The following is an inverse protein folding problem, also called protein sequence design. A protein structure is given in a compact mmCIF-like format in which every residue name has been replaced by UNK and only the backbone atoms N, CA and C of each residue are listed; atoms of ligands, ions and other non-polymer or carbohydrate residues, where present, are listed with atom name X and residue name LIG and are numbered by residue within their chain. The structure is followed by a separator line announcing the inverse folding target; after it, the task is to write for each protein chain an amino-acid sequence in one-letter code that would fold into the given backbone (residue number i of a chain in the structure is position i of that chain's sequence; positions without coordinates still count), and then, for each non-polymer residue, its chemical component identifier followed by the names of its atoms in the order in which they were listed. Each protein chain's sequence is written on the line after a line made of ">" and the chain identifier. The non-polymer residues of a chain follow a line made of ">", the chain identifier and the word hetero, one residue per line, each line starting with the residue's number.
data_IF_373304008782
#
_entry.id   IF_373304008782
#
_cell.length_a   1.000
_cell.length_b   1.000
_cell.length_c   1.000
_cell.angle_alpha   90.00
_cell.angle_beta   90.00
_cell.angle_gamma   90.00
#
_symmetry.space_group_name_H-M   'P 1'
#
loop_
_entity.id
_entity.type
_entity.pdbx_description
1 polymer ?
#
# COMPACT_ATOMS: atom_id res chain seq x y z
N UNK A 1 -1.68 -19.94 15.29
CA UNK A 1 -1.16 -18.63 14.75
C UNK A 1 -2.21 -17.49 15.47
N UNK A 2 -2.29 -16.62 16.04
CA UNK A 2 -3.22 -15.40 16.53
C UNK A 2 -3.82 -14.78 15.29
N UNK A 3 -4.80 -14.98 15.07
CA UNK A 3 -5.21 -14.68 14.16
C UNK A 3 -5.82 -13.49 14.72
N UNK A 4 -5.86 -12.38 13.59
CA UNK A 4 -6.09 -10.91 14.29
C UNK A 4 -6.94 -10.36 13.37
N UNK A 5 -8.10 -9.85 13.81
CA UNK A 5 -8.99 -9.50 13.72
C UNK A 5 -9.44 -7.91 12.40
N UNK A 6 -8.39 -8.28 11.72
CA UNK A 6 -8.11 -7.08 10.93
C UNK A 6 -8.33 -7.94 9.17
N UNK A 7 -8.93 -6.36 8.85
CA UNK A 7 -9.24 -6.68 7.22
C UNK A 7 -8.83 -6.30 5.87
N UNK A 8 -8.29 -6.80 5.05
CA UNK A 8 -7.58 -5.91 4.03
C UNK A 8 -8.85 -5.79 2.56
N UNK A 9 -8.59 -4.68 2.51
CA UNK A 9 -9.90 -4.23 1.28
C UNK A 9 -9.05 -4.41 -0.11
N UNK A 10 -10.29 -5.00 -0.86
CA UNK A 10 -10.25 -5.37 -2.31
C UNK A 10 -10.13 -3.99 -3.01
N UNK A 11 -9.66 -4.26 -3.89
CA UNK A 11 -8.85 -3.16 -5.00
C UNK A 11 -7.30 -2.96 -5.17
N UNK A 12 -7.24 -1.92 -6.22
CA UNK A 12 -5.62 -1.01 -6.57
C UNK A 12 -4.89 -1.20 -5.60
N UNK A 13 -5.30 -0.91 -4.27
CA UNK A 13 -4.62 -0.33 -3.24
C UNK A 13 -4.88 -1.19 -1.92
N UNK A 14 -4.56 -2.72 -1.70
CA UNK A 14 -5.08 -2.86 -0.96
C UNK A 14 -4.44 -2.98 0.58
N UNK A 15 -4.90 -2.41 1.54
CA UNK A 15 -4.82 -1.80 2.66
C UNK A 15 -5.36 -2.29 3.73
N UNK A 16 -4.41 -2.44 5.10
CA UNK A 16 -4.92 -3.07 6.23
C UNK A 16 -6.14 -1.90 6.81
N UNK A 17 -7.18 -2.70 7.34
CA UNK A 17 -8.03 -1.51 7.87
C UNK A 17 -8.98 -2.41 9.01
N UNK A 18 -8.93 -2.01 10.31
CA UNK A 18 -10.10 -2.56 10.75
C UNK A 18 -11.37 -2.05 10.92
N UNK A 19 -12.55 -3.01 12.32
CA UNK A 19 -13.68 -2.84 11.72
C UNK A 19 -13.81 -1.35 12.90
N UNK A 20 -14.58 -0.40 12.65
CA UNK A 20 -14.45 1.18 13.60
C UNK A 20 -15.46 0.50 14.89
N UNK A 21 -14.82 1.05 15.94
CA UNK A 21 -16.22 0.31 17.20
C UNK A 21 -17.17 0.75 17.50
N UNK A 22 -17.76 1.75 16.55
CA UNK A 22 -19.21 2.13 15.95
C UNK A 22 -19.55 0.77 15.21
N UNK A 23 -19.60 0.04 14.76
CA UNK A 23 -19.91 -0.51 13.71
C UNK A 23 -20.45 -2.09 14.66
N UNK A 24 -21.90 -2.67 14.69
CA UNK A 24 -21.97 -3.70 14.96
C UNK A 24 -21.32 -5.32 14.29
N UNK A 25 -20.36 -5.59 13.92
CA UNK A 25 -20.13 -6.60 13.82
C UNK A 25 -20.04 -8.19 14.70
N UNK A 26 -20.87 -9.18 14.74
CA UNK A 26 -20.86 -10.28 15.37
C UNK A 26 -19.06 -10.73 14.93
N UNK A 27 -18.82 -11.84 16.31
CA UNK A 27 -18.13 -12.60 16.48
C UNK A 27 -18.14 -13.55 17.04
N UNK A 28 -17.79 -15.09 16.25
CA UNK A 28 -18.36 -16.06 16.28
C UNK A 28 -18.34 -17.09 17.55
N UNK A 29 -17.85 -17.99 18.35
CA UNK A 29 -17.62 -18.54 19.55
C UNK A 29 -16.32 -18.43 20.06
N UNK A 30 -15.66 -18.02 18.91
CA UNK A 30 -13.99 -18.05 19.47
C UNK A 30 -13.65 -16.63 19.47
N UNK A 31 -14.37 -15.53 19.04
CA UNK A 31 -14.11 -14.09 19.23
C UNK A 31 -13.67 -13.58 17.56
N UNK A 32 -13.53 -14.63 16.46
CA UNK A 32 -13.60 -14.73 15.42
C UNK A 32 -14.48 -13.65 14.56
N UNK A 33 -13.92 -12.61 13.73
CA UNK A 33 -14.85 -11.80 12.98
C UNK A 33 -14.87 -12.63 11.42
N UNK A 34 -15.99 -12.47 10.77
CA UNK A 34 -16.26 -13.50 9.72
C UNK A 34 -15.45 -12.67 8.82
N UNK A 35 -14.79 -13.75 7.59
CA UNK A 35 -13.92 -13.69 6.88
C UNK A 35 -13.73 -13.03 5.54
N UNK A 36 -15.58 -12.49 5.32
CA UNK A 36 -16.05 -11.67 4.58
C UNK A 36 -16.52 -10.54 5.05
N UNK A 37 -16.12 -9.29 4.48
CA UNK A 37 -17.39 -8.36 4.80
C UNK A 37 -17.55 -7.15 3.57
N UNK A 38 -19.10 -7.06 3.59
CA UNK A 38 -18.80 -5.03 3.27
C UNK A 38 -19.46 -4.28 3.88
N UNK A 39 -18.31 -2.99 3.22
CA UNK A 39 -18.31 -1.85 4.59
C UNK A 39 -19.45 -1.11 3.38
N UNK A 40 -19.97 -0.01 3.97
CA UNK A 40 -20.32 1.17 3.21
C UNK A 40 -19.46 2.55 3.38
N UNK A 41 -18.49 2.73 4.38
CA UNK A 41 -17.98 4.26 4.41
C UNK A 41 -15.57 3.53 4.46
N UNK A 42 -14.96 4.12 4.19
CA UNK A 42 -13.69 4.26 4.95
C UNK A 42 -13.61 5.24 5.12
N UNK A 43 -12.90 5.21 6.67
CA UNK A 43 -12.73 6.43 7.53
C UNK A 43 -10.78 6.50 7.13
N UNK A 44 -10.09 7.19 6.49
CA UNK A 44 -8.98 7.71 6.73
C UNK A 44 -8.49 8.33 7.50
N UNK A 45 -8.16 7.96 8.35
CA UNK A 45 -7.01 8.78 9.88
C UNK A 45 -5.80 7.72 9.60
N UNK A 46 -5.06 7.98 10.79
CA UNK A 46 -3.86 7.35 11.25
C UNK A 46 -4.23 5.58 11.12
N UNK A 47 -5.37 5.34 11.88
CA UNK A 47 -5.57 3.81 11.51
C UNK A 47 -6.85 4.01 11.15
N UNK A 48 -7.02 3.29 9.69
CA UNK A 48 -7.83 3.26 8.76
C UNK A 48 -9.27 2.37 9.11
N UNK A 49 -10.39 2.33 9.39
CA UNK A 49 -11.25 2.08 9.59
C UNK A 49 -12.30 1.81 8.83
N UNK A 50 -13.18 0.49 8.84
CA UNK A 50 -14.20 0.83 8.04
C UNK A 50 -15.51 1.01 8.87
N UNK A 51 -16.93 1.60 8.25
CA UNK A 51 -18.07 1.73 9.01
C UNK A 51 -19.20 0.77 7.90
N UNK A 52 -20.11 0.72 9.02
CA UNK A 52 -21.32 0.01 8.55
C UNK A 52 -21.03 -1.33 7.94
N UNK A 53 -20.80 -2.04 8.84
CA UNK A 53 -20.01 -3.29 8.27
C UNK A 53 -21.07 -4.24 7.78
N UNK A 54 -21.11 -5.42 7.11
CA UNK A 54 -21.73 -6.78 7.10
C UNK A 54 -21.18 -7.71 6.86
N UNK A 55 -21.57 -8.90 6.97
CA UNK A 55 -21.15 -9.91 6.96
C UNK A 55 -21.37 -10.41 5.94
N UNK A 56 -20.56 -11.79 5.23
CA UNK A 56 -21.13 -12.04 3.89
C UNK A 56 -20.39 -13.63 3.48
N UNK A 57 -20.78 -14.24 2.51
CA UNK A 57 -20.12 -15.63 1.88
C UNK A 57 -18.50 -15.24 1.00
N UNK A 58 -18.43 -15.50 1.34
CA UNK A 58 -17.08 -15.86 -0.04
C UNK A 58 -17.99 -16.55 -0.94
N UNK A 59 -18.46 -17.69 -1.23
CA UNK A 59 -18.79 -17.67 -2.73
C UNK A 59 -19.42 -16.49 -3.48
N UNK A 60 -19.94 -15.76 -2.46
CA UNK A 60 -20.83 -14.54 -3.45
C UNK A 60 -19.30 -13.52 -4.35
N UNK A 61 -17.97 -13.66 -3.34
CA UNK A 61 -17.02 -12.48 -3.62
C UNK A 61 -16.34 -13.42 -5.18
N UNK A 62 -16.33 -14.97 -5.21
CA UNK A 62 -15.02 -15.14 -6.22
C UNK A 62 -15.06 -14.94 -7.47
N UNK A 63 -16.83 -14.75 -7.74
CA UNK A 63 -17.03 -14.62 -9.01
C UNK A 63 -17.01 -12.98 -9.07
N UNK A 64 -16.87 -11.77 -8.31
CA UNK A 64 -16.59 -10.52 -8.61
C UNK A 64 -15.12 -10.31 -8.65
N UNK A 65 -14.29 -11.13 -7.85
CA UNK A 65 -12.97 -11.21 -7.80
C UNK A 65 -12.40 -11.63 -9.32
N UNK A 66 -12.96 -12.17 -9.55
CA UNK A 66 -12.49 -13.12 -11.17
C UNK A 66 -12.65 -11.59 -11.89
N UNK A 67 -13.76 -11.34 -12.41
CA UNK A 67 -14.13 -9.98 -12.96
C UNK A 67 -12.91 -9.02 -12.58
N UNK A 68 -12.79 -8.61 -11.38
CA UNK A 68 -11.93 -7.12 -11.14
C UNK A 68 -10.70 -7.56 -11.36
N UNK A 69 -9.90 -8.98 -11.09
CA UNK A 69 -8.61 -9.45 -11.60
C UNK A 69 -8.02 -9.33 -13.03
N UNK A 70 -9.02 -9.00 -14.06
CA UNK A 70 -9.27 -8.79 -15.60
C UNK A 70 -9.13 -6.91 -15.92
N UNK A 71 -9.41 -6.55 -14.67
CA UNK A 71 -9.30 -5.01 -14.98
C UNK A 71 -8.30 -4.03 -15.30
N UNK A 72 -8.04 -2.90 -16.19
CA UNK A 72 -7.17 -2.05 -16.78
C UNK A 72 -7.50 -0.76 -16.24
N UNK A 73 -7.29 -0.63 -14.87
CA UNK A 73 -8.08 1.45 -13.80
C UNK A 73 -7.12 2.01 -14.71
N UNK A 74 -5.96 2.20 -15.59
CA UNK A 74 -5.40 3.26 -16.04
C UNK A 74 -6.62 3.72 -17.13
N UNK A 75 -7.10 2.45 -18.37
CA UNK A 75 -7.93 2.63 -19.29
C UNK A 75 -9.16 3.34 -18.55
N UNK A 76 -9.75 2.60 -17.54
CA UNK A 76 -11.10 2.97 -16.90
C UNK A 76 -10.79 4.50 -15.87
N UNK A 77 -9.87 5.05 -15.51
CA UNK A 77 -9.59 5.99 -14.85
C UNK A 77 -10.13 7.12 -15.33
N UNK A 78 -9.78 6.88 -16.81
CA UNK A 78 -10.27 8.41 -17.35
C UNK A 78 -9.43 9.20 -17.73
N UNK A 79 -8.15 9.09 -17.19
CA UNK A 79 -7.20 9.48 -17.56
C UNK A 79 -6.56 9.40 -18.84
N UNK A 80 -6.33 10.20 -19.55
CA UNK A 80 -6.15 10.57 -21.39
C UNK A 80 -4.97 10.68 -21.40
N UNK A 81 -4.34 9.31 -21.38
CA UNK A 81 -3.06 8.29 -22.03
C UNK A 81 -3.28 8.51 -23.06
N UNK A 82 -2.53 9.14 -24.02
CA UNK A 82 -1.35 9.16 -25.24
C UNK A 82 -1.43 7.64 -24.67
N UNK A 83 -1.78 6.67 -25.86
CA UNK A 83 -1.31 5.44 -26.32
C UNK A 83 0.15 5.29 -26.67
N UNK A 84 0.80 4.84 -26.06
CA UNK A 84 2.10 4.66 -26.52
C UNK A 84 1.84 3.51 -25.97
N UNK A 85 1.31 2.24 -27.23
CA UNK A 85 1.53 0.81 -27.06
C UNK A 85 3.12 0.25 -27.00
N UNK A 86 3.47 0.24 -25.87
CA UNK A 86 4.86 -0.43 -25.50
C UNK A 86 4.97 -0.92 -24.72
N UNK A 87 5.01 -2.38 -24.76
CA UNK A 87 4.99 -3.63 -23.63
C UNK A 87 6.57 -3.29 -22.84
N UNK A 88 6.22 -2.14 -21.64
CA UNK A 88 7.12 -2.16 -20.42
C UNK A 88 6.75 -3.75 -19.35
N UNK A 89 7.54 -4.40 -19.68
CA UNK A 89 7.76 -5.59 -18.45
C UNK A 89 8.47 -4.63 -17.27
N UNK A 90 7.30 -4.39 -16.60
CA UNK A 90 7.31 -4.03 -15.25
C UNK A 90 6.91 -5.20 -13.79
N UNK A 91 8.00 -5.80 -14.05
CA UNK A 91 8.18 -7.26 -13.10
C UNK A 91 9.98 -7.32 -12.68
N UNK A 92 10.24 -6.34 -12.44
CA UNK A 92 12.07 -6.34 -11.78
C UNK A 92 12.63 -4.81 -11.29
N UNK A 93 11.59 -4.50 -10.44
CA UNK A 93 11.87 -2.96 -9.87
C UNK A 93 11.09 -3.19 -8.13
N UNK A 94 11.50 -4.50 -7.65
CA UNK A 94 11.56 -4.55 -5.91
C UNK A 94 12.96 -5.48 -5.86
N UNK A 95 13.61 -5.04 -5.56
CA UNK A 95 14.94 -5.51 -4.74
C UNK A 95 16.22 -6.17 -5.29
N UNK A 96 16.80 -5.02 -6.03
CA UNK A 96 18.35 -5.11 -6.00
C UNK A 96 18.27 -3.29 -5.90
N UNK A 97 18.26 -3.34 -3.93
CA UNK A 97 19.05 -1.93 -3.38
C UNK A 97 20.57 -2.18 -3.63
N UNK A 98 21.27 -1.55 -4.60
CA UNK A 98 22.95 -1.25 -4.73
C UNK A 98 23.60 -0.86 -3.84
N UNK A 99 23.66 -0.63 -2.56
CA UNK A 99 24.20 -0.30 -1.04
C UNK A 99 25.34 0.81 -1.69
N UNK A 100 26.14 0.38 -2.98
CA UNK A 100 27.08 0.83 -2.80
C UNK A 100 27.05 2.54 -4.02
N UNK A 101 25.85 2.90 -4.20
CA UNK A 101 25.70 4.27 -5.06
C UNK A 101 25.19 5.26 -3.83
N UNK A 102 24.44 5.32 -3.19
CA UNK A 102 23.95 5.71 -2.12
C UNK A 102 25.13 6.55 -1.05
N UNK A 103 26.06 5.55 -0.96
CA UNK A 103 27.13 5.19 0.30
C UNK A 103 28.14 6.73 -0.51
N UNK A 104 28.59 6.50 -2.08
CA UNK A 104 29.60 7.08 -2.68
C UNK A 104 29.41 9.04 -2.73
N UNK A 105 27.98 8.92 -2.38
CA UNK A 105 26.64 10.05 -3.01
C UNK A 105 26.95 11.12 -1.51
N UNK A 106 26.61 10.28 -0.73
CA UNK A 106 27.39 10.97 1.01
C UNK A 106 28.50 11.19 0.98
N UNK A 107 29.76 10.24 1.08
CA UNK A 107 31.01 10.43 1.40
C UNK A 107 31.54 11.83 0.66
N UNK A 108 31.04 11.73 -0.82
CA UNK A 108 32.00 12.82 -1.78
C UNK A 108 31.26 13.97 -0.97
N UNK A 109 29.92 14.41 -0.73
CA UNK A 109 29.20 15.72 0.15
C UNK A 109 29.97 15.63 1.49
N UNK A 110 30.37 14.44 2.04
CA UNK A 110 31.29 14.79 3.65
C UNK A 110 32.67 15.12 3.52
N UNK A 111 33.78 15.05 2.25
CA UNK A 111 34.84 15.69 2.05
C UNK A 111 34.83 16.69 1.53
N UNK A 112 33.70 16.93 0.45
CA UNK A 112 33.93 18.10 -0.40
C UNK A 112 33.38 19.50 1.36
N UNK A 113 32.39 19.38 2.59
CA UNK A 113 32.43 20.08 3.41
C UNK A 113 33.97 20.53 4.24
N UNK A 114 34.10 18.95 4.19
CA UNK A 114 35.42 19.23 5.15
C UNK A 114 36.62 19.65 4.26
N UNK A 115 36.74 19.79 2.87
CA UNK A 115 37.27 20.67 2.29
C UNK A 115 37.09 22.16 2.39
N UNK A 116 36.13 22.65 3.08
CA UNK A 116 35.84 24.25 2.91
C UNK A 116 36.09 24.49 4.02
N UNK A 117 35.79 23.56 5.15
CA UNK A 117 36.03 24.25 6.33
C UNK A 117 37.47 24.34 6.64
N UNK A 118 38.64 23.16 6.25
CA UNK A 118 40.23 23.73 6.30
C UNK A 118 40.80 24.66 5.24
N UNK A 119 40.02 24.71 4.30
CA UNK A 119 40.22 26.12 3.58
C UNK A 119 39.76 27.27 3.99
N UNK A 120 38.93 27.72 4.96
CA UNK A 120 38.82 28.96 5.95
C UNK A 120 39.55 28.56 7.21
N UNK A 121 40.08 27.63 7.60
CA UNK A 121 40.88 27.47 8.81
C UNK A 121 42.27 28.31 8.05
N UNK A 122 43.17 27.61 7.12
CA UNK A 122 44.22 27.95 6.80
C UNK A 122 44.18 29.46 5.90
N UNK A 123 43.36 30.27 6.66
CA UNK A 123 43.40 31.60 6.23
C UNK A 123 43.19 32.44 7.33
N UNK A 124 43.47 31.98 8.26
CA UNK A 124 43.38 32.22 10.02
C UNK A 124 44.55 32.17 10.65
#
# INVERSE_FOLDING_TARGET
>A
MSLHNGYRTMGFKSQLVQVHPSSVLGTDDQGMFPEFVVYHELISTSRPYMRNVCAIEGSWVMPIMKKLGNLNVSKLSGGSGRIADGEEKASDLLEQKNAGTIQNDQESRIQAARERFLARKANK
#
